data_IF_629432034203
#
_entry.id   IF_629432034203
#
_cell.length_a   1.000
_cell.length_b   1.000
_cell.length_c   1.000
_cell.angle_alpha   90.00
_cell.angle_beta   90.00
_cell.angle_gamma   90.00
#
_symmetry.space_group_name_H-M   'P 1'
#
loop_
_entity.id
_entity.type
_entity.pdbx_description
1 polymer ?
#
# COMPACT_ATOMS: atom_id res chain seq x y z
N UNK A 1 -15.70 11.48 34.85
CA UNK A 1 -13.97 11.19 34.31
C UNK A 1 -14.40 9.70 33.52
N UNK A 2 -14.86 8.58 33.92
CA UNK A 2 -14.97 7.54 33.22
C UNK A 2 -16.17 7.69 31.66
N UNK A 3 -17.13 8.61 31.77
CA UNK A 3 -17.89 8.58 30.51
C UNK A 3 -16.76 9.61 29.63
N UNK A 4 -16.15 10.30 30.12
CA UNK A 4 -15.19 11.19 29.08
C UNK A 4 -14.07 10.07 28.33
N UNK A 5 -13.71 8.94 29.18
CA UNK A 5 -13.06 8.42 28.79
C UNK A 5 -13.49 7.59 27.86
N UNK A 6 -14.71 6.74 28.17
CA UNK A 6 -15.23 6.26 27.14
C UNK A 6 -15.45 6.28 25.58
N UNK A 7 -15.75 8.26 25.45
CA UNK A 7 -16.56 9.02 24.56
C UNK A 7 -14.88 9.30 24.08
N UNK A 8 -13.95 9.45 24.68
CA UNK A 8 -12.43 10.02 23.71
C UNK A 8 -12.17 8.72 23.21
N UNK A 9 -11.69 7.09 23.99
CA UNK A 9 -11.73 5.89 23.18
C UNK A 9 -12.18 5.56 21.81
N UNK A 10 -13.46 5.94 21.77
CA UNK A 10 -14.25 5.33 20.91
C UNK A 10 -14.51 6.67 20.04
N UNK A 11 -14.34 7.99 19.99
CA UNK A 11 -14.38 8.59 18.69
C UNK A 11 -12.64 8.65 18.40
N UNK A 12 -12.16 8.39 19.10
CA UNK A 12 -10.21 8.45 18.81
C UNK A 12 -10.18 7.48 18.01
N UNK A 13 -10.66 5.97 18.68
CA UNK A 13 -10.64 4.60 17.68
C UNK A 13 -11.43 5.17 16.37
N UNK A 14 -12.63 5.26 16.04
CA UNK A 14 -13.52 6.43 14.94
C UNK A 14 -13.16 7.07 13.94
N UNK A 15 -12.51 7.79 14.41
CA UNK A 15 -11.82 8.71 14.12
C UNK A 15 -10.11 7.74 12.98
N UNK A 16 -10.21 6.90 13.82
CA UNK A 16 -8.54 6.66 12.90
C UNK A 16 -9.36 5.13 12.02
N UNK A 17 -10.23 4.52 12.68
CA UNK A 17 -10.66 2.77 11.89
C UNK A 17 -11.76 3.38 10.22
N UNK A 18 -12.34 4.64 10.90
CA UNK A 18 -12.98 4.50 9.89
C UNK A 18 -12.50 5.32 8.65
N UNK A 19 -11.81 6.29 8.56
CA UNK A 19 -11.12 7.43 6.86
C UNK A 19 -11.13 6.15 5.97
N UNK A 20 -10.01 5.23 6.05
CA UNK A 20 -10.19 4.60 4.75
C UNK A 20 -11.73 4.04 4.31
N UNK A 21 -13.08 2.98 4.98
CA UNK A 21 -14.27 2.61 4.21
C UNK A 21 -14.61 3.80 3.68
N UNK A 22 -14.67 5.04 4.54
CA UNK A 22 -15.00 5.98 4.40
C UNK A 22 -14.97 7.08 2.98
N UNK A 23 -13.57 6.71 2.70
CA UNK A 23 -13.39 7.33 1.81
C UNK A 23 -13.74 6.35 0.72
N UNK A 24 -13.30 4.95 0.90
CA UNK A 24 -13.44 3.68 -0.46
C UNK A 24 -15.30 3.75 -0.68
N UNK A 25 -15.88 3.79 0.37
CA UNK A 25 -17.52 3.67 -0.20
C UNK A 25 -18.39 4.77 0.26
N UNK A 26 -17.99 5.83 1.24
CA UNK A 26 -18.80 7.38 1.25
C UNK A 26 -18.02 8.33 -0.06
N UNK A 27 -17.19 8.41 -0.91
CA UNK A 27 -16.73 9.55 -1.11
C UNK A 27 -15.88 10.40 -0.36
N UNK A 28 -15.60 10.56 0.94
CA UNK A 28 -15.18 10.95 1.69
C UNK A 28 -13.49 11.60 1.43
N UNK A 29 -12.98 12.53 0.90
CA UNK A 29 -11.66 13.42 0.42
C UNK A 29 -10.43 12.17 1.34
N UNK A 30 -9.98 12.44 -0.01
CA UNK A 30 -8.06 11.67 1.01
C UNK A 30 -7.89 12.56 2.23
N UNK A 31 -7.59 13.92 1.81
CA UNK A 31 -7.14 15.06 2.63
C UNK A 31 -8.21 14.94 3.97
N UNK A 32 -9.82 14.89 3.92
CA UNK A 32 -10.45 14.37 5.31
C UNK A 32 -10.10 13.61 5.96
N UNK A 33 -9.92 12.08 5.35
CA UNK A 33 -9.55 11.21 5.53
C UNK A 33 -8.03 10.99 6.61
N UNK A 34 -7.28 11.68 6.44
CA UNK A 34 -6.02 11.46 6.69
C UNK A 34 -6.15 12.74 7.58
N UNK A 35 -6.84 13.50 7.93
CA UNK A 35 -6.98 14.91 8.77
C UNK A 35 -7.96 14.27 9.97
N UNK A 36 -9.07 13.08 9.83
CA UNK A 36 -9.30 12.47 10.66
C UNK A 36 -8.25 11.17 11.12
N UNK A 37 -7.39 11.17 10.58
CA UNK A 37 -6.46 10.09 11.30
C UNK A 37 -5.43 10.76 12.19
N UNK A 38 -5.80 11.95 11.94
CA UNK A 38 -4.21 12.36 12.52
C UNK A 38 -4.91 13.09 14.05
N UNK A 39 -6.15 13.61 13.76
CA UNK A 39 -6.87 13.73 14.84
C UNK A 39 -6.82 13.05 16.05
N UNK A 40 -7.64 11.78 15.54
CA UNK A 40 -7.68 10.00 16.14
C UNK A 40 -6.65 9.87 17.01
N UNK A 41 -5.28 10.05 16.45
CA UNK A 41 -4.12 10.31 17.12
C UNK A 41 -4.20 10.83 18.57
N UNK A 42 -4.32 12.46 18.25
CA UNK A 42 -4.50 13.10 19.32
C UNK A 42 -5.57 12.89 20.64
N UNK A 43 -6.63 12.49 19.81
CA UNK A 43 -7.71 11.55 20.78
C UNK A 43 -7.72 10.75 21.76
N UNK A 44 -6.71 9.77 20.95
CA UNK A 44 -6.88 8.17 21.48
C UNK A 44 -5.51 8.35 22.71
N UNK A 45 -4.53 9.55 22.23
CA UNK A 45 -3.36 9.76 23.22
C UNK A 45 -3.97 10.70 24.59
N UNK A 46 -5.07 11.72 24.62
CA UNK A 46 -5.62 11.85 25.66
C UNK A 46 -6.51 11.18 26.11
N UNK A 47 -6.92 10.10 25.67
CA UNK A 47 -7.72 8.96 26.08
C UNK A 47 -6.91 8.54 27.08
N UNK A 48 -5.44 7.69 26.62
CA UNK A 48 -4.36 6.76 27.33
C UNK A 48 -4.30 8.01 28.56
N UNK A 49 -3.67 9.31 28.24
CA UNK A 49 -3.64 10.02 29.21
C UNK A 49 -4.75 9.99 30.32
N UNK A 50 -5.84 10.19 30.33
CA UNK A 50 -7.07 9.89 31.00
C UNK A 50 -7.03 8.49 31.95
N UNK A 51 -6.64 7.47 31.24
CA UNK A 51 -6.60 6.43 31.80
C UNK A 51 -5.84 6.55 32.77
N UNK A 52 -4.87 6.77 32.67
CA UNK A 52 -3.81 6.81 33.46
C UNK A 52 -3.96 7.75 34.82
N UNK A 53 -4.55 8.35 34.74
CA UNK A 53 -4.91 9.59 35.56
C UNK A 53 -5.89 9.08 36.42
N UNK A 54 -7.19 8.53 36.11
CA UNK A 54 -7.78 7.78 36.98
C UNK A 54 -7.64 6.28 37.49
N UNK A 55 -6.52 5.70 36.84
CA UNK A 55 -6.08 4.44 37.88
C UNK A 55 -5.21 5.09 39.02
N UNK A 56 -4.77 5.89 38.45
CA UNK A 56 -3.74 6.42 40.12
C UNK A 56 -4.37 7.91 40.63
N UNK A 57 -5.41 8.30 40.51
CA UNK A 57 -6.07 8.85 41.34
C UNK A 57 -7.15 8.23 41.54
N UNK A 58 -7.97 7.40 41.41
CA UNK A 58 -9.56 6.86 42.09
C UNK A 58 -9.11 5.31 41.72
N UNK A 59 -8.15 4.56 41.96
CA UNK A 59 -7.78 3.39 41.57
C UNK A 59 -8.50 2.53 42.55
N UNK A 60 -9.26 2.99 43.37
CA UNK A 60 -10.59 1.88 44.42
C UNK A 60 -11.86 1.96 43.50
N UNK A 61 -12.05 2.69 42.45
CA UNK A 61 -13.29 2.71 41.82
C UNK A 61 -13.56 2.48 40.76
N UNK A 62 -12.13 1.63 40.39
CA UNK A 62 -11.87 1.12 39.17
C UNK A 62 -12.25 0.04 38.29
N UNK A 63 -13.01 0.16 37.44
CA UNK A 63 -13.55 -1.52 36.36
C UNK A 63 -12.85 -1.44 35.65
N UNK A 64 -12.34 -2.54 36.10
CA UNK A 64 -10.90 -2.88 35.18
C UNK A 64 -11.58 -3.59 33.59
N UNK A 65 -12.76 -3.75 33.60
CA UNK A 65 -13.27 -4.22 32.28
C UNK A 65 -13.35 -3.49 31.01
N UNK A 66 -13.99 -1.98 31.71
CA UNK A 66 -14.07 -1.07 31.29
C UNK A 66 -13.07 -0.40 30.57
N UNK A 67 -11.88 -0.16 31.64
CA UNK A 67 -10.81 0.56 31.50
C UNK A 67 -9.67 -0.39 30.39
N UNK A 68 -9.17 -1.69 30.87
CA UNK A 68 -9.17 -2.17 29.48
C UNK A 68 -9.62 -2.22 28.61
N UNK A 69 -11.26 -2.37 28.16
CA UNK A 69 -11.76 -1.76 26.81
C UNK A 69 -11.28 -1.08 25.89
N UNK A 70 -11.55 0.63 26.71
CA UNK A 70 -10.85 1.77 26.94
C UNK A 70 -9.76 2.12 25.97
N UNK A 71 -8.69 1.62 27.11
CA UNK A 71 -7.43 1.15 26.91
C UNK A 71 -7.20 0.38 25.61
N UNK A 72 -7.90 -0.40 25.37
CA UNK A 72 -7.52 -1.22 24.08
C UNK A 72 -7.81 0.02 22.69
N UNK A 73 -8.93 0.33 22.70
CA UNK A 73 -9.30 1.29 21.60
C UNK A 73 -8.66 2.64 21.51
N UNK A 74 -8.16 3.16 22.63
CA UNK A 74 -7.26 4.32 22.18
C UNK A 74 -5.87 3.48 22.20
N UNK A 75 -5.29 2.79 22.44
CA UNK A 75 -4.12 1.85 21.31
C UNK A 75 -4.16 1.72 20.53
N UNK A 76 -4.97 1.25 20.00
CA UNK A 76 -5.65 1.10 18.27
C UNK A 76 -5.36 2.98 17.44
N UNK A 77 -5.80 3.64 18.15
CA UNK A 77 -5.89 5.40 17.68
C UNK A 77 -4.53 5.73 18.07
N UNK A 78 -4.00 5.38 18.78
CA UNK A 78 -2.35 5.88 18.40
C UNK A 78 -1.65 4.94 17.55
N UNK A 79 -1.30 3.69 17.67
CA UNK A 79 -0.87 2.58 17.10
C UNK A 79 -0.61 2.93 15.51
N UNK A 80 -2.17 3.03 15.05
CA UNK A 80 -2.13 3.10 14.09
C UNK A 80 -1.55 3.92 12.73
N UNK A 81 -1.84 5.59 13.54
CA UNK A 81 -1.36 6.57 12.89
C UNK A 81 0.48 6.35 13.01
N UNK A 82 0.61 6.14 14.01
CA UNK A 82 2.14 5.58 14.73
C UNK A 82 2.85 4.82 13.28
N UNK A 83 2.29 3.41 13.32
CA UNK A 83 2.88 3.05 12.33
C UNK A 83 2.51 2.98 11.37
N UNK A 84 1.95 4.02 10.36
CA UNK A 84 2.12 4.63 9.26
C UNK A 84 3.28 5.82 8.91
N UNK A 85 3.37 6.57 10.15
CA UNK A 85 4.60 7.74 10.04
C UNK A 85 5.75 6.69 10.23
N UNK A 86 5.93 6.41 11.54
CA UNK A 86 7.11 5.38 11.44
C UNK A 86 7.51 4.63 10.12
N UNK A 87 6.58 3.88 8.62
CA UNK A 87 6.85 3.48 7.80
C UNK A 87 6.75 4.48 7.11
N UNK A 88 6.58 5.66 6.69
CA UNK A 88 6.72 6.80 5.93
C UNK A 88 7.79 7.19 6.17
N UNK A 89 8.67 7.01 7.26
CA UNK A 89 9.75 7.67 7.66
C UNK A 89 11.23 6.74 7.09
N UNK A 90 10.91 5.88 6.98
CA UNK A 90 11.84 4.59 6.52
C UNK A 90 11.77 4.62 4.88
N UNK A 91 11.37 5.44 3.58
CA UNK A 91 10.79 4.85 2.38
C UNK A 91 10.86 6.48 1.85
N UNK A 92 10.89 6.31 0.58
CA UNK A 92 11.16 8.05 -0.11
C UNK A 92 9.87 7.94 -0.44
N UNK A 93 9.18 9.49 -0.58
CA UNK A 93 7.67 9.62 -0.97
C UNK A 93 8.00 9.52 -2.43
N UNK A 94 7.68 8.33 -2.87
CA UNK A 94 7.53 8.06 -4.68
C UNK A 94 6.66 6.77 -4.50
N UNK A 95 6.14 6.95 -6.04
CA UNK A 95 4.96 6.12 -6.11
C UNK A 95 4.54 5.46 -7.49
N UNK A 96 5.91 5.50 -8.26
CA UNK A 96 6.09 4.84 -9.25
C UNK A 96 7.39 4.02 -9.26
N UNK A 97 7.45 2.87 -9.63
CA UNK A 97 8.68 2.25 -9.44
C UNK A 97 9.03 0.90 -10.26
N UNK A 98 10.36 0.80 -11.29
CA UNK A 98 10.68 0.28 -12.16
C UNK A 98 11.46 -0.89 -11.81
N UNK A 99 11.48 -1.70 -12.36
CA UNK A 99 13.43 -2.62 -12.56
C UNK A 99 13.80 -2.39 -14.14
N UNK A 100 13.58 -1.38 -14.63
CA UNK A 100 13.94 -0.96 -15.94
C UNK A 100 13.77 0.22 -15.69
N UNK A 101 14.53 1.13 -15.57
CA UNK A 101 14.54 2.73 -15.44
C UNK A 101 15.10 3.44 -16.67
N UNK A 102 15.51 2.87 -17.53
CA UNK A 102 16.10 3.30 -18.68
C UNK A 102 15.33 3.08 -19.83
N UNK A 103 14.34 2.08 -19.89
CA UNK A 103 12.98 1.80 -20.32
C UNK A 103 12.12 0.72 -19.73
N UNK A 104 11.31 1.75 -18.90
CA UNK A 104 10.49 1.40 -18.41
C UNK A 104 8.99 0.85 -19.00
N UNK A 105 8.60 -0.41 -18.30
CA UNK A 105 7.50 -1.23 -19.32
C UNK A 105 6.16 0.14 -19.35
N UNK A 106 5.40 0.08 -20.27
CA UNK A 106 4.37 1.04 -20.41
C UNK A 106 3.18 0.62 -20.04
N UNK A 107 1.90 1.00 -19.35
CA UNK A 107 1.23 1.14 -19.45
C UNK A 107 0.38 0.99 -20.73
N UNK A 108 -0.68 -0.11 -21.34
CA UNK A 108 -1.58 -0.01 -22.57
C UNK A 108 -3.37 -0.51 -22.24
N UNK A 109 -3.16 -1.43 -21.84
CA UNK A 109 -4.13 -2.20 -21.33
C UNK A 109 -5.47 -1.61 -20.03
N UNK A 110 -4.10 -1.05 -19.37
CA UNK A 110 -4.83 0.03 -18.14
C UNK A 110 -5.00 1.67 -18.37
N UNK A 111 -4.31 2.04 -19.31
CA UNK A 111 -4.85 3.18 -19.98
C UNK A 111 -5.64 3.56 -19.46
N UNK A 112 -6.54 3.18 -20.34
CA UNK A 112 -8.69 3.59 -20.23
C UNK A 112 -9.09 3.26 -18.86
N UNK A 113 -8.33 2.45 -17.97
CA UNK A 113 -9.49 2.43 -16.83
C UNK A 113 -8.15 3.26 -15.36
N UNK A 114 -7.51 4.18 -15.91
CA UNK A 114 -7.05 5.28 -15.00
C UNK A 114 -7.52 6.84 -15.52
N UNK A 115 -8.46 7.28 -16.23
CA UNK A 115 -9.30 8.15 -16.42
C UNK A 115 -9.35 8.72 -15.01
N UNK A 116 -9.40 9.88 -14.66
CA UNK A 116 -9.41 10.79 -13.52
C UNK A 116 -8.28 10.70 -12.21
N UNK A 117 -7.38 9.46 -12.64
CA UNK A 117 -5.94 8.85 -11.73
C UNK A 117 -5.49 10.70 -11.14
N UNK A 118 -5.48 10.74 -10.35
CA UNK A 118 -4.70 11.89 -9.60
C UNK A 118 -3.56 12.04 -10.28
N UNK A 119 -2.60 10.66 -10.25
CA UNK A 119 -1.58 10.24 -10.84
C UNK A 119 -1.13 10.08 -11.97
N UNK A 120 -0.70 11.07 -13.42
CA UNK A 120 -0.32 10.47 -14.70
C UNK A 120 -0.14 8.80 -14.95
N UNK A 121 -0.23 8.88 -15.78
CA UNK A 121 0.30 7.11 -16.31
C UNK A 121 1.77 6.83 -17.06
N UNK A 122 2.14 7.98 -17.53
CA UNK A 122 3.50 8.19 -17.79
C UNK A 122 4.44 7.97 -16.80
N UNK A 123 5.94 7.51 -17.11
CA UNK A 123 6.69 7.38 -16.47
C UNK A 123 7.44 8.41 -15.51
N UNK A 124 7.48 8.75 -14.35
CA UNK A 124 7.26 10.14 -13.77
C UNK A 124 9.10 10.75 -14.15
N UNK A 125 9.64 9.52 -14.35
CA UNK A 125 12.02 10.17 -14.14
C UNK A 125 12.21 10.73 -13.56
N UNK A 126 13.30 11.18 -13.91
CA UNK A 126 13.98 12.36 -12.96
C UNK A 126 14.18 12.16 -11.22
N UNK A 127 14.07 12.89 -10.41
CA UNK A 127 14.15 12.85 -9.05
C UNK A 127 13.58 11.51 -8.62
N UNK A 128 12.56 11.37 -9.22
CA UNK A 128 11.41 10.10 -8.90
C UNK A 128 12.74 8.84 -8.80
N UNK A 129 13.03 8.49 -10.36
CA UNK A 129 13.99 7.92 -10.65
C UNK A 129 15.43 7.35 -9.22
N UNK A 130 15.89 8.86 -9.22
CA UNK A 130 16.65 8.89 -8.48
C UNK A 130 16.85 8.65 -7.26
N UNK A 131 15.66 8.57 -6.07
CA UNK A 131 15.38 8.45 -5.26
C UNK A 131 15.04 6.85 -5.23
N UNK A 132 13.85 6.67 -6.23
CA UNK A 132 13.72 5.02 -6.38
C UNK A 132 15.54 4.36 -6.37
N UNK A 133 16.71 4.47 -7.15
CA UNK A 133 17.99 4.28 -7.61
C UNK A 133 18.67 3.98 -5.41
N UNK A 134 18.38 4.60 -4.96
CA UNK A 134 19.01 5.16 -3.81
C UNK A 134 18.36 4.30 -2.76
N UNK A 135 17.38 4.26 -2.71
CA UNK A 135 16.18 3.53 -1.65
C UNK A 135 16.29 2.13 -1.98
N UNK A 136 16.11 1.49 -3.39
CA UNK A 136 15.69 0.45 -3.90
C UNK A 136 16.82 -0.29 -5.03
N UNK A 137 18.21 -0.47 -4.67
CA UNK A 137 19.20 -0.58 -5.75
C UNK A 137 18.77 -1.95 -6.08
N UNK A 138 18.33 -2.85 -5.82
CA UNK A 138 18.09 -4.14 -5.98
C UNK A 138 16.75 -4.53 -6.56
N UNK A 139 15.63 -3.49 -7.31
CA UNK A 139 15.01 -3.75 -7.66
C UNK A 139 15.70 -3.51 -9.73
N UNK A 140 15.42 -4.58 -9.94
CA UNK A 140 16.19 -4.76 -11.47
C UNK A 140 15.65 -5.85 -12.38
N UNK A 141 15.88 -5.57 -13.79
CA UNK A 141 15.27 -6.51 -14.32
C UNK A 141 16.09 -8.07 -13.92
N UNK A 142 15.01 -9.33 -14.02
CA UNK A 142 15.59 -10.40 -13.58
C UNK A 142 15.24 -11.21 -15.24
N UNK A 143 16.58 -11.37 -14.98
CA UNK A 143 17.52 -13.28 -16.02
C UNK A 143 16.74 -14.31 -15.33
N UNK A 144 15.70 -15.00 -16.26
CA UNK A 144 15.03 -16.08 -15.77
C UNK A 144 15.27 -17.21 -16.81
N UNK A 145 16.01 -18.71 -16.71
CA UNK A 145 16.25 -19.81 -17.10
C UNK A 145 15.14 -20.38 -17.73
N UNK A 146 14.05 -19.40 -18.12
CA UNK A 146 13.01 -20.22 -18.86
C UNK A 146 12.54 -19.72 -20.31
N UNK A 147 11.96 -20.60 -20.58
CA UNK A 147 11.56 -19.52 -21.97
C UNK A 147 9.84 -18.40 -21.85
N UNK A 148 10.44 -17.66 -22.44
CA UNK A 148 8.91 -16.58 -22.44
C UNK A 148 7.55 -17.15 -22.01
N UNK A 149 7.14 -18.38 -22.75
CA UNK A 149 5.39 -19.15 -23.01
C UNK A 149 5.45 -19.92 -21.41
N UNK A 150 6.49 -20.02 -20.99
CA UNK A 150 6.53 -20.68 -19.59
C UNK A 150 6.36 -19.84 -18.35
N UNK A 151 7.30 -18.75 -18.44
CA UNK A 151 7.22 -17.59 -17.62
C UNK A 151 6.23 -16.96 -17.72
N UNK A 152 5.27 -16.56 -18.77
CA UNK A 152 4.18 -16.41 -19.00
C UNK A 152 2.93 -16.85 -18.30
N UNK A 153 2.76 -18.03 -18.67
CA UNK A 153 2.13 -18.79 -17.53
C UNK A 153 1.66 -18.67 -15.97
N UNK A 154 3.31 -18.90 -15.83
CA UNK A 154 3.47 -18.50 -14.43
C UNK A 154 3.50 -17.12 -13.67
N UNK A 155 3.71 -16.21 -15.09
CA UNK A 155 3.46 -15.12 -14.04
C UNK A 155 1.95 -15.05 -14.15
N UNK A 156 0.98 -15.36 -15.36
CA UNK A 156 -0.51 -14.94 -14.75
C UNK A 156 -0.96 -15.96 -13.75
N UNK A 157 -0.52 -16.89 -13.51
CA UNK A 157 -0.75 -17.90 -12.32
C UNK A 157 -0.40 -17.06 -10.89
N UNK A 158 0.72 -16.29 -11.26
CA UNK A 158 1.25 -15.39 -9.97
C UNK A 158 0.45 -14.11 -9.58
N UNK A 159 -0.36 -13.60 -10.96
CA UNK A 159 -1.17 -12.62 -10.79
C UNK A 159 -2.59 -13.10 -10.11
N UNK A 160 -2.71 -14.01 -10.49
CA UNK A 160 -4.23 -14.89 -9.93
C UNK A 160 -3.86 -15.54 -8.39
N UNK A 161 -3.07 -15.47 -7.78
CA UNK A 161 -2.53 -16.27 -6.54
C UNK A 161 -2.43 -15.14 -5.22
N UNK A 162 -1.66 -13.65 -6.14
CA UNK A 162 -1.73 -12.92 -5.30
C UNK A 162 -2.87 -12.03 -5.08
N UNK A 163 -4.13 -12.39 -5.86
CA UNK A 163 -5.09 -11.88 -5.90
C UNK A 163 -5.13 -10.70 -6.88
N UNK A 164 -4.34 -9.89 -7.69
CA UNK A 164 -4.62 -9.20 -8.19
C UNK A 164 -5.46 -9.07 -9.33
N UNK A 165 -6.70 -8.35 -9.96
CA UNK A 165 -7.07 -7.99 -10.71
C UNK A 165 -6.59 -8.12 -12.15
N UNK A 166 -6.29 -9.43 -13.07
CA UNK A 166 -5.85 -9.40 -14.28
C UNK A 166 -6.57 -8.39 -15.29
N UNK A 167 -5.89 -7.58 -16.13
CA UNK A 167 -6.36 -6.90 -17.23
C UNK A 167 -4.83 -6.54 -18.24
N UNK A 168 -4.96 -8.06 -18.50
CA UNK A 168 -3.88 -8.16 -19.82
C UNK A 168 -4.96 -8.04 -20.77
N UNK A 169 -5.69 -8.07 -21.07
CA UNK A 169 -6.95 -7.92 -22.31
C UNK A 169 -6.49 -6.51 -22.87
N UNK A 170 -5.68 -6.41 -23.77
CA UNK A 170 -5.72 -5.43 -25.00
C UNK A 170 -4.11 -5.03 -24.32
N UNK A 171 -3.32 -5.75 -23.66
CA UNK A 171 -1.60 -4.69 -23.55
C UNK A 171 -0.83 -5.54 -24.63
N UNK A 172 0.13 -4.72 -24.52
CA UNK A 172 1.44 -5.44 -25.49
C UNK A 172 1.71 -7.23 -25.92
N UNK A 173 2.31 -7.36 -26.78
CA UNK A 173 2.97 -9.02 -27.27
C UNK A 173 3.60 -8.90 -25.70
N UNK A 174 3.85 -10.19 -24.87
CA UNK A 174 4.60 -10.60 -24.01
C UNK A 174 4.40 -9.79 -22.92
N UNK A 175 3.64 -9.11 -22.60
CA UNK A 175 3.33 -8.09 -21.51
C UNK A 175 2.05 -8.39 -20.47
N UNK A 176 1.71 -8.53 -19.69
CA UNK A 176 0.78 -8.94 -18.32
C UNK A 176 0.36 -7.27 -17.85
N UNK A 177 -0.86 -7.13 -17.89
CA UNK A 177 -1.15 -5.89 -16.72
C UNK A 177 -2.12 -6.18 -16.02
N UNK A 178 -1.44 -5.78 -14.47
CA UNK A 178 -2.86 -6.13 -13.33
C UNK A 178 -2.96 -4.96 -12.33
N UNK A 179 -3.98 -4.95 -11.89
CA UNK A 179 -4.27 -4.06 -10.45
C UNK A 179 -4.40 -4.39 -9.40
N UNK A 180 -4.03 -4.00 -8.48
CA UNK A 180 -4.24 -4.34 -6.88
C UNK A 180 -4.59 -3.32 -6.10
N UNK A 181 -5.44 -4.02 -5.06
CA UNK A 181 -6.46 -2.79 -4.86
C UNK A 181 -6.06 -3.04 -3.07
N UNK A 182 -6.05 -1.79 -2.64
CA UNK A 182 -5.83 -2.06 -1.15
C UNK A 182 -6.82 -2.01 -0.29
N UNK A 183 -7.24 -3.58 0.74
CA UNK A 183 -8.67 -3.50 1.46
C UNK A 183 -9.15 -2.50 2.22
N UNK A 184 -8.22 -1.52 2.60
CA UNK A 184 -8.97 -0.55 4.06
C UNK A 184 -9.14 1.15 3.08
N UNK A 185 -8.27 1.43 2.12
CA UNK A 185 -8.44 2.62 1.66
C UNK A 185 -8.97 2.49 0.01
N UNK A 186 -8.80 1.32 -0.53
CA UNK A 186 -9.30 0.59 -1.65
C UNK A 186 -8.19 1.67 -3.03
N UNK A 187 -7.25 1.73 -2.59
CA UNK A 187 -6.20 2.42 -3.45
C UNK A 187 -6.29 1.57 -4.59
N UNK A 188 -5.69 1.93 -5.61
CA UNK A 188 -5.35 1.09 -6.78
C UNK A 188 -4.12 1.58 -7.27
N UNK A 189 -3.47 0.23 -6.89
CA UNK A 189 -2.16 0.21 -7.68
C UNK A 189 -1.85 -0.31 -8.84
N UNK A 190 -1.58 -0.09 -10.42
CA UNK A 190 -1.18 -1.07 -11.36
C UNK A 190 0.60 -1.35 -11.73
N UNK A 191 -0.03 -2.62 -12.26
CA UNK A 191 1.38 -3.22 -12.25
C UNK A 191 1.23 -4.05 -13.85
N UNK A 192 2.79 -3.75 -14.59
CA UNK A 192 2.96 -4.12 -15.87
C UNK A 192 4.18 -4.83 -16.01
N UNK A 193 3.80 -6.37 -16.44
CA UNK A 193 4.94 -7.19 -16.60
C UNK A 193 5.42 -7.50 -18.12
N UNK A 194 6.69 -6.58 -18.47
CA UNK A 194 7.32 -7.21 -19.78
C UNK A 194 8.20 -8.18 -19.86
N UNK A 195 7.82 -9.55 -20.41
CA UNK A 195 8.74 -10.29 -20.97
C UNK A 195 9.98 -10.05 -22.39
N UNK A 196 10.72 -10.56 -21.97
CA UNK A 196 11.58 -10.29 -23.56
C UNK A 196 12.49 -11.51 -23.30
N UNK A 197 11.91 -11.84 -24.47
CA UNK A 197 13.12 -13.61 -25.13
C UNK A 197 14.57 -13.15 -25.37
N UNK A 198 15.45 -13.76 -24.48
CA UNK A 198 16.89 -13.41 -24.81
C UNK A 198 17.59 -15.24 -24.76
N UNK A 199 17.57 -16.00 -25.80
CA UNK A 199 17.58 -16.91 -26.11
C UNK A 199 16.55 -18.18 -25.44
N UNK A 200 17.41 -18.35 -24.70
CA UNK A 200 16.18 -19.95 -23.87
C UNK A 200 15.85 -19.07 -22.91
N UNK A 201 16.52 -17.96 -22.60
CA UNK A 201 16.04 -17.59 -20.97
C UNK A 201 14.75 -16.57 -21.31
N UNK A 202 14.60 -15.85 -20.34
CA UNK A 202 13.67 -14.54 -20.26
C UNK A 202 13.61 -13.57 -19.73
N UNK A 203 14.14 -12.32 -19.72
CA UNK A 203 13.99 -10.91 -18.96
C UNK A 203 12.77 -10.29 -18.60
N UNK A 204 12.66 -10.30 -17.43
CA UNK A 204 11.71 -9.97 -16.90
C UNK A 204 11.54 -8.73 -16.06
N UNK A 205 10.90 -7.53 -16.61
CA UNK A 205 10.65 -6.16 -15.94
C UNK A 205 9.38 -6.40 -15.84
N UNK A 206 9.51 -5.42 -14.63
CA UNK A 206 8.22 -5.51 -13.60
C UNK A 206 8.41 -3.57 -13.55
N UNK A 207 7.11 -2.91 -13.81
CA UNK A 207 6.66 -1.77 -13.13
C UNK A 207 5.35 -1.70 -12.37
N UNK A 208 5.54 -0.63 -10.88
CA UNK A 208 4.43 -0.75 -10.48
C UNK A 208 3.92 0.35 -9.63
N UNK A 209 3.09 1.27 -9.97
CA UNK A 209 2.33 2.37 -10.05
C UNK A 209 1.61 2.33 -9.23
N UNK A 210 1.51 3.62 -8.27
CA UNK A 210 -0.13 4.30 -7.65
C UNK A 210 -0.77 5.03 -8.29
N UNK A 211 -2.15 4.55 -8.33
CA UNK A 211 -3.29 5.76 -9.10
C UNK A 211 -3.78 6.91 -8.06
N UNK A 212 -2.95 6.85 -7.39
CA UNK A 212 -3.02 8.66 -5.96
C UNK A 212 -2.01 8.13 -4.72
N UNK A 213 -1.71 9.73 -4.37
CA UNK A 213 -0.73 9.95 -3.33
C UNK A 213 0.54 10.10 -4.05
N UNK A 214 1.37 10.66 -3.01
CA UNK A 214 2.42 11.44 -3.07
C UNK A 214 3.68 10.16 -3.46
N UNK A 215 3.62 9.45 -1.97
CA UNK A 215 4.18 8.40 -1.56
C UNK A 215 2.99 6.87 -1.79
N UNK A 216 3.37 6.04 -1.70
CA UNK A 216 3.00 4.38 -1.90
C UNK A 216 3.29 3.92 -0.49
N UNK A 217 4.23 4.37 0.50
CA UNK A 217 4.53 4.08 1.75
C UNK A 217 5.67 2.89 1.32
N UNK A 218 6.29 2.72 0.40
CA UNK A 218 7.03 1.39 -0.13
C UNK A 218 6.19 -0.24 -0.38
N UNK A 219 4.93 0.33 -1.05
CA UNK A 219 3.98 -0.77 -1.34
C UNK A 219 4.02 -1.23 -2.69
N UNK A 220 4.67 -1.01 -3.60
CA UNK A 220 5.00 -0.80 -5.59
C UNK A 220 6.31 -1.21 -5.18
N UNK A 221 7.37 -1.14 -4.17
CA UNK A 221 8.40 -2.14 -3.74
C UNK A 221 7.97 -3.42 -3.42
N UNK A 222 7.89 -3.55 -2.54
CA UNK A 222 7.04 -4.54 -1.88
C UNK A 222 6.26 -5.37 -2.53
N UNK A 223 5.27 -4.79 -3.44
CA UNK A 223 4.65 -5.63 -4.69
C UNK A 223 5.50 -6.23 -5.74
N UNK A 224 6.10 -5.70 -6.29
CA UNK A 224 7.61 -6.34 -7.33
C UNK A 224 7.91 -7.17 -6.36
N UNK A 225 8.94 -7.19 -5.52
CA UNK A 225 9.51 -8.22 -5.01
C UNK A 225 8.27 -9.47 -4.44
N UNK A 226 7.24 -9.30 -4.02
CA UNK A 226 6.33 -10.86 -3.81
C UNK A 226 6.11 -10.91 -4.95
N UNK A 227 6.17 -10.36 -5.84
CA UNK A 227 5.54 -10.93 -7.54
C UNK A 227 6.78 -11.72 -7.84
N UNK A 228 7.65 -11.36 -7.59
CA UNK A 228 9.39 -12.48 -8.09
C UNK A 228 9.52 -13.40 -7.13
N UNK A 229 9.42 -12.89 -6.13
CA UNK A 229 8.64 -14.14 -5.46
C UNK A 229 8.24 -15.56 -5.28
N UNK A 230 6.64 -14.94 -5.41
CA UNK A 230 5.89 -15.84 -5.86
C UNK A 230 6.43 -16.15 -7.40
N UNK A 231 6.93 -15.71 -8.79
CA UNK A 231 7.05 -16.22 -9.86
C UNK A 231 8.37 -17.45 -9.47
N UNK A 232 8.92 -17.00 -9.26
CA UNK A 232 10.22 -17.80 -8.89
C UNK A 232 9.48 -19.40 -8.48
N UNK A 233 8.41 -19.47 -7.22
CA UNK A 233 8.01 -20.46 -7.02
C UNK A 233 7.58 -21.19 -7.94
N UNK A 234 6.11 -20.58 -8.79
CA UNK A 234 5.83 -20.97 -9.68
C UNK A 234 6.59 -21.70 -11.07
N UNK A 235 7.43 -21.53 -11.32
CA UNK A 235 8.82 -22.14 -11.99
C UNK A 235 10.00 -22.93 -11.38
N UNK A 236 9.53 -23.51 -10.69
CA UNK A 236 10.66 -24.33 -9.51
C UNK A 236 11.53 -23.88 -9.23
#
# INVERSE_FOLDING_TARGET
>A
MKVLIALASIVGFLMVVLPGPLYQFAGVSLGTAFTSLRFGFYVGGAALILIVLQVLINRKNVNWGSTVACAVLALIAVAMPVSMMSKASTVPPIHDITTDVTNPPAFVAIAPLREGAPNDINYAGGEITKQQLEAYPEIKTQLLPQPVNEVYVAAEKTIAILGWDNVTAGALPNTLEATDTTTWFGFKDDVVIRLTEKGDDTLVDVRSKSRVGKSDLGKNAERINEFFAELRKQLG
#
